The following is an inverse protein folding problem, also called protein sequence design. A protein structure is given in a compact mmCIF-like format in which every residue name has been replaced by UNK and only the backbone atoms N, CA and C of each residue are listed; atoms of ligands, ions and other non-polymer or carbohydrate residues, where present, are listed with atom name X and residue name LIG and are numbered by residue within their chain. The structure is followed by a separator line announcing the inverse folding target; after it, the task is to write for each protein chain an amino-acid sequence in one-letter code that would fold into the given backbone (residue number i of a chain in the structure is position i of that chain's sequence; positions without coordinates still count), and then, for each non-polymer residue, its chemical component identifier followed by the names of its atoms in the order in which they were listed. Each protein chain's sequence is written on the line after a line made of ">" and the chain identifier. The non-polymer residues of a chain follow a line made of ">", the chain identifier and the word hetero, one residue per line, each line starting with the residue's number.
data_IF_264887692467
#
_entry.id   IF_264887692467
#
_cell.length_a   1.000
_cell.length_b   1.000
_cell.length_c   1.000
_cell.angle_alpha   90.00
_cell.angle_beta   90.00
_cell.angle_gamma   90.00
#
_symmetry.space_group_name_H-M   'P 1'
#
loop_
_entity.id
_entity.type
_entity.pdbx_description
1 polymer ?
#
# COMPACT_ATOMS: atom_id res chain seq x y z
N UNK A 1 -9.32 11.18 1.96
CA UNK A 1 -8.95 12.74 1.93
C UNK A 1 -8.05 12.38 3.21
N UNK A 2 -7.23 13.83 3.09
CA UNK A 2 -5.87 13.92 4.40
C UNK A 2 -4.62 13.62 3.38
N UNK A 3 -3.68 13.62 4.14
CA UNK A 3 -1.77 13.76 3.90
C UNK A 3 -1.99 12.24 3.09
N UNK A 4 -2.09 11.34 3.50
CA UNK A 4 -2.03 9.89 2.64
C UNK A 4 -2.64 9.83 1.10
N UNK A 5 -4.36 10.44 0.95
CA UNK A 5 -4.37 10.53 -0.25
C UNK A 5 -3.73 11.21 -1.58
N UNK A 6 -2.99 12.78 -0.88
CA UNK A 6 -2.14 13.46 -1.77
C UNK A 6 -0.72 13.08 -1.38
N UNK A 7 -0.54 11.92 -1.09
CA UNK A 7 1.05 11.66 -1.35
C UNK A 7 1.16 10.35 -2.45
N UNK A 8 0.83 11.16 -3.85
CA UNK A 8 0.91 9.93 -4.72
C UNK A 8 2.26 10.94 -5.91
N UNK A 9 3.63 10.05 -6.33
CA UNK A 9 4.10 10.97 -7.00
C UNK A 9 4.15 9.71 -8.46
N UNK A 10 4.84 10.47 -9.40
CA UNK A 10 5.11 9.81 -10.93
C UNK A 10 6.30 10.33 -10.90
N UNK A 11 7.63 9.25 -11.23
CA UNK A 11 8.20 9.52 -11.11
C UNK A 11 8.88 8.70 -13.06
N UNK A 12 9.02 9.87 -14.11
CA UNK A 12 9.38 9.51 -15.07
C UNK A 12 10.80 8.86 -16.06
N UNK A 13 11.13 7.62 -15.88
CA UNK A 13 11.99 6.83 -16.28
C UNK A 13 12.22 5.97 -17.28
N UNK A 14 13.60 5.81 -17.86
CA UNK A 14 13.35 5.09 -19.17
C UNK A 14 13.62 3.31 -18.87
N UNK A 15 13.20 2.66 -20.11
CA UNK A 15 13.71 0.77 -19.41
C UNK A 15 14.66 0.52 -18.68
N UNK A 16 15.32 1.46 -18.53
CA UNK A 16 16.98 0.96 -17.75
C UNK A 16 16.61 0.89 -16.31
N UNK A 17 15.55 1.33 -15.94
CA UNK A 17 14.56 1.16 -14.39
C UNK A 17 14.46 0.05 -14.17
N UNK A 18 14.39 -1.23 -14.97
CA UNK A 18 13.72 -2.47 -15.07
C UNK A 18 14.84 -3.38 -14.55
N UNK A 19 16.27 -3.13 -14.79
CA UNK A 19 17.54 -3.83 -14.24
C UNK A 19 17.02 -3.89 -12.49
N UNK A 20 16.99 -5.19 -12.30
CA UNK A 20 17.12 -5.62 -10.87
C UNK A 20 18.06 -5.17 -9.71
N UNK A 21 19.17 -4.88 -10.32
CA UNK A 21 20.37 -3.99 -9.73
C UNK A 21 19.97 -2.81 -9.45
N UNK A 22 18.82 -2.05 -10.38
CA UNK A 22 18.77 -0.78 -10.23
C UNK A 22 17.09 -0.20 -9.31
N UNK A 23 16.54 -1.24 -10.10
CA UNK A 23 15.06 -1.32 -9.55
C UNK A 23 14.66 -0.76 -8.14
N UNK A 24 15.19 -2.14 -7.38
CA UNK A 24 15.14 -2.21 -5.88
C UNK A 24 15.48 -1.30 -5.23
N UNK A 25 17.18 -0.55 -5.30
CA UNK A 25 17.61 0.82 -4.89
C UNK A 25 16.92 2.13 -5.00
N UNK A 26 16.69 2.14 -6.27
CA UNK A 26 15.22 3.33 -6.59
C UNK A 26 14.12 3.27 -5.40
N UNK A 27 13.40 1.88 -5.72
CA UNK A 27 11.94 1.99 -4.92
C UNK A 27 12.21 2.35 -3.19
N UNK A 28 13.56 1.82 -2.80
CA UNK A 28 13.78 2.12 -1.71
C UNK A 28 14.18 3.62 -1.67
N UNK A 29 14.90 4.04 -1.93
CA UNK A 29 15.20 5.94 -2.56
C UNK A 29 13.88 6.54 -2.37
N UNK A 30 12.73 6.07 -2.97
CA UNK A 30 11.36 6.92 -3.23
C UNK A 30 10.62 5.86 -2.34
N UNK A 31 10.95 5.35 -1.18
CA UNK A 31 9.72 5.11 0.16
C UNK A 31 10.41 6.01 0.96
N UNK A 32 11.84 6.48 1.03
CA UNK A 32 12.16 6.98 2.26
C UNK A 32 11.52 9.00 1.90
N UNK A 33 11.43 8.79 0.92
CA UNK A 33 11.01 10.41 1.21
C UNK A 33 9.35 10.49 1.47
N UNK A 34 8.69 9.33 1.29
CA UNK A 34 7.00 9.75 1.63
C UNK A 34 7.16 9.73 3.25
N UNK A 35 8.37 10.06 4.27
CA UNK A 35 8.18 10.44 5.49
C UNK A 35 7.15 9.86 6.33
N UNK A 36 6.91 10.72 7.60
CA UNK A 36 5.93 10.16 8.74
C UNK A 36 4.85 10.92 8.65
N UNK A 37 4.53 12.01 7.86
CA UNK A 37 3.32 13.57 7.83
C UNK A 37 2.13 12.49 7.29
N UNK A 38 1.51 11.40 6.85
CA UNK A 38 0.67 10.29 6.65
C UNK A 38 0.42 9.40 7.19
N UNK A 39 0.87 9.16 8.02
CA UNK A 39 0.11 8.48 9.35
C UNK A 39 0.61 6.88 8.74
N UNK A 40 1.85 6.57 8.95
CA UNK A 40 2.62 5.27 8.89
C UNK A 40 2.05 4.38 9.76
N UNK A 41 2.21 3.56 9.88
CA UNK A 41 2.89 2.42 8.48
C UNK A 41 1.42 2.10 7.70
N UNK A 42 2.27 2.57 6.29
CA UNK A 42 1.67 2.53 5.05
C UNK A 42 1.28 1.02 4.53
N UNK A 43 0.16 1.46 3.88
CA UNK A 43 -0.19 0.56 2.85
C UNK A 43 0.28 0.92 1.75
N UNK A 44 2.12 0.55 1.02
CA UNK A 44 2.53 1.30 -0.24
C UNK A 44 1.76 0.86 -1.36
N UNK A 45 2.16 1.57 -2.44
CA UNK A 45 1.65 1.13 -3.81
C UNK A 45 2.84 1.64 -5.03
N UNK A 46 3.17 0.90 -5.77
CA UNK A 46 4.07 0.96 -6.66
C UNK A 46 3.48 0.64 -7.76
N UNK A 47 3.56 1.53 -8.86
CA UNK A 47 2.89 0.98 -10.66
C UNK A 47 4.29 0.95 -11.26
N UNK A 48 4.93 -0.11 -11.97
CA UNK A 48 5.74 0.26 -12.89
C UNK A 48 4.96 0.16 -14.50
N UNK A 49 5.17 0.86 -15.04
CA UNK A 49 4.55 1.35 -16.52
C UNK A 49 3.49 1.97 -16.82
N UNK A 50 2.76 1.83 -17.90
CA UNK A 50 1.68 2.76 -17.99
C UNK A 50 2.07 3.38 -19.25
N UNK A 51 0.49 3.53 -20.20
CA UNK A 51 0.70 4.46 -20.86
C UNK A 51 0.85 5.89 -21.27
N UNK A 52 0.05 6.29 -19.92
CA UNK A 52 -0.10 7.79 -19.43
C UNK A 52 -0.05 7.99 -18.21
N UNK A 53 0.35 9.11 -17.43
CA UNK A 53 0.65 9.58 -16.01
C UNK A 53 -1.17 9.61 -15.66
N UNK A 54 -1.90 9.56 -15.98
CA UNK A 54 -3.21 9.95 -15.31
C UNK A 54 -3.39 8.16 -15.21
N UNK A 55 -3.58 7.21 -15.97
CA UNK A 55 -3.53 5.82 -15.73
C UNK A 55 -2.48 5.13 -14.86
N UNK A 56 -1.03 5.47 -14.85
CA UNK A 56 -0.44 5.26 -13.81
C UNK A 56 -0.87 5.37 -12.52
N UNK A 57 -1.07 6.81 -12.07
CA UNK A 57 -1.55 7.30 -11.14
C UNK A 57 -2.82 6.96 -10.17
N UNK A 58 -3.52 6.74 -11.21
CA UNK A 58 -4.66 6.01 -10.77
C UNK A 58 -4.57 4.54 -9.92
N UNK A 59 -4.19 3.28 -10.84
CA UNK A 59 -3.71 2.39 -10.83
C UNK A 59 -2.79 2.38 -9.21
N UNK A 60 -2.35 3.07 -9.30
CA UNK A 60 -1.22 3.56 -7.94
C UNK A 60 -2.66 3.65 -6.90
N UNK A 61 -3.21 4.64 -6.89
CA UNK A 61 -4.26 4.77 -5.85
C UNK A 61 -5.38 3.63 -5.57
N UNK A 62 -5.83 2.35 -6.44
CA UNK A 62 -6.42 1.61 -6.28
C UNK A 62 -5.58 0.43 -5.64
N UNK A 63 -4.30 0.40 -6.41
CA UNK A 63 -3.27 -0.19 -5.76
C UNK A 63 -3.18 -0.44 -4.31
N UNK A 64 -2.93 1.02 -3.48
CA UNK A 64 -2.58 1.09 -2.32
C UNK A 64 -3.91 0.94 -1.16
N UNK A 65 -5.32 0.68 -2.16
CA UNK A 65 -6.60 0.27 -1.57
C UNK A 65 -6.68 -0.79 -1.66
N UNK A 66 -6.19 -1.75 -1.93
CA UNK A 66 -5.88 -3.65 -2.21
C UNK A 66 -7.16 -4.03 -3.98
N UNK A 67 -7.84 -3.04 -3.73
CA UNK A 67 -8.47 -2.90 -5.17
C UNK A 67 -8.02 -4.16 -6.20
N UNK A 68 -6.43 -4.00 -6.48
CA UNK A 68 -6.05 -4.97 -7.41
C UNK A 68 -5.54 -6.29 -6.70
N UNK A 69 -5.82 -6.95 -5.48
CA UNK A 69 -5.25 -7.95 -4.83
C UNK A 69 -5.56 -9.44 -6.00
N UNK A 70 -6.70 -9.14 -6.77
CA UNK A 70 -7.03 -10.18 -7.33
C UNK A 70 -6.67 -10.47 -8.72
N UNK A 71 -5.58 -9.55 -9.13
CA UNK A 71 -4.86 -9.22 -10.22
C UNK A 71 -3.77 -10.67 -10.58
N UNK A 72 -3.62 -11.35 -11.75
CA UNK A 72 -2.63 -12.33 -11.93
C UNK A 72 -1.12 -12.08 -11.12
N UNK A 73 -0.79 -13.13 -11.31
CA UNK A 73 0.88 -12.33 -10.73
C UNK A 73 1.57 -12.93 -11.79
N UNK A 74 1.39 -12.98 -12.73
CA UNK A 74 2.20 -13.15 -14.36
C UNK A 74 1.92 -12.51 -15.36
N UNK A 75 2.65 -11.94 -15.93
CA UNK A 75 2.65 -10.95 -17.22
C UNK A 75 1.52 -12.32 -18.50
N UNK A 76 1.75 -11.67 -19.38
CA UNK A 76 1.34 -12.75 -21.02
C UNK A 76 2.35 -11.61 -22.22
N UNK A 77 2.11 -12.26 -23.34
CA UNK A 77 2.92 -11.41 -24.67
C UNK A 77 1.55 -10.55 -25.18
N UNK A 78 1.00 -10.20 -24.76
CA UNK A 78 -0.36 -9.37 -25.11
C UNK A 78 -0.35 -8.21 -24.40
N UNK A 79 0.73 -8.03 -23.41
CA UNK A 79 1.10 -7.04 -22.05
C UNK A 79 -0.04 -7.20 -21.27
N UNK A 80 -0.50 -8.20 -20.34
CA UNK A 80 -1.48 -8.30 -19.47
C UNK A 80 -0.91 -7.52 -18.34
N UNK A 81 -1.28 -6.56 -17.31
CA UNK A 81 -1.20 -5.72 -16.22
C UNK A 81 -1.11 -7.63 -15.43
N UNK A 82 -0.12 -6.86 -13.97
CA UNK A 82 -0.17 -8.26 -13.04
C UNK A 82 0.46 -6.97 -11.30
N UNK A 83 0.48 -8.61 -10.24
CA UNK A 83 1.39 -8.35 -9.39
C UNK A 83 2.34 -8.76 -9.56
N UNK A 84 3.35 -8.06 -9.11
CA UNK A 84 4.77 -8.47 -8.78
C UNK A 84 5.13 -9.03 -7.03
N UNK A 85 4.54 -10.70 -7.04
CA UNK A 85 4.83 -10.67 -5.31
C UNK A 85 5.92 -11.12 -4.84
N UNK A 86 7.10 -11.02 -6.39
CA UNK A 86 8.48 -11.23 -5.73
C UNK A 86 8.76 -9.77 -5.38
N UNK A 87 8.84 -9.19 -5.88
CA UNK A 87 9.24 -7.85 -5.90
C UNK A 87 8.56 -6.92 -4.38
N UNK A 88 7.65 -7.53 -4.15
CA UNK A 88 6.50 -6.53 -3.15
C UNK A 88 7.02 -7.53 -2.16
N UNK A 89 7.26 -8.83 -1.90
CA UNK A 89 8.40 -9.50 -0.50
C UNK A 89 9.44 -8.38 -0.54
N UNK A 90 10.49 -8.46 -1.43
CA UNK A 90 11.62 -7.84 -1.28
C UNK A 90 11.42 -6.37 -0.87
N UNK A 91 10.49 -5.63 -1.51
CA UNK A 91 10.43 -4.19 -0.97
C UNK A 91 9.82 -3.96 0.09
N UNK A 92 9.16 -4.71 0.82
CA UNK A 92 8.60 -4.65 1.82
C UNK A 92 9.35 -5.03 2.85
N UNK A 93 10.59 -6.17 2.80
CA UNK A 93 12.30 -6.57 3.58
C UNK A 93 12.42 -5.38 3.75
N UNK A 94 13.04 -4.42 2.81
CA UNK A 94 13.74 -3.18 2.91
C UNK A 94 12.94 -2.07 3.18
N UNK A 95 11.77 -2.13 3.23
CA UNK A 95 10.49 -0.75 3.98
C UNK A 95 11.04 -1.12 5.31
N UNK A 96 11.38 -2.26 5.99
CA UNK A 96 10.93 -2.57 7.72
C UNK A 96 12.61 -2.78 7.59
N UNK A 97 13.17 -2.36 6.99
CA UNK A 97 14.75 -0.97 7.26
C UNK A 97 15.32 0.02 7.67
N UNK A 98 14.33 0.96 6.56
CA UNK A 98 14.11 2.38 6.87
C UNK A 98 14.40 2.67 8.06
N UNK A 99 14.08 2.58 9.24
CA UNK A 99 13.58 2.70 10.53
C UNK A 99 12.96 4.15 10.75
N UNK A 100 11.85 4.28 9.40
CA UNK A 100 10.72 5.20 9.71
C UNK A 100 9.64 4.93 10.41
N UNK A 101 8.82 5.18 11.19
CA UNK A 101 7.23 4.81 11.21
C UNK A 101 6.43 5.94 11.54
N UNK A 102 5.34 5.23 12.68
CA UNK A 102 4.76 6.64 13.19
C UNK A 102 5.69 7.42 14.01
N UNK A 103 4.91 8.46 13.60
CA UNK A 103 5.39 10.03 14.85
C UNK A 103 5.62 9.99 15.76
N UNK A 104 4.99 8.98 17.04
CA UNK A 104 5.63 8.67 17.78
C UNK A 104 6.20 7.16 18.09
N UNK A 105 7.15 7.30 17.55
CA UNK A 105 8.36 6.53 17.58
C UNK A 105 8.39 5.10 17.27
N UNK A 106 7.17 4.78 15.84
CA UNK A 106 7.31 3.61 15.73
C UNK A 106 8.62 3.35 14.66
N UNK A 107 8.89 2.20 14.19
CA UNK A 107 9.95 1.87 13.30
C UNK A 107 9.50 1.39 11.93
N UNK A 108 8.63 0.87 11.63
CA UNK A 108 7.96 -0.07 10.23
C UNK A 108 7.28 1.00 9.48
N UNK A 109 7.58 1.62 8.68
CA UNK A 109 7.22 2.57 7.54
C UNK A 109 5.93 1.73 6.76
N UNK A 110 6.28 0.64 6.73
CA UNK A 110 5.05 0.40 5.55
C UNK A 110 4.25 -1.49 6.67
N UNK A 111 3.36 -1.54 6.32
CA UNK A 111 2.43 -2.67 6.68
C UNK A 111 2.56 -3.46 5.63
N UNK A 112 2.28 -3.47 3.87
CA UNK A 112 2.31 -4.42 3.30
C UNK A 112 2.69 -3.28 1.82
N UNK A 113 2.90 -3.79 1.18
CA UNK A 113 3.61 -3.32 -0.49
C UNK A 113 2.57 -3.78 -0.87
N UNK A 114 2.11 -3.48 -2.67
CA UNK A 114 1.59 -3.51 -3.91
C UNK A 114 1.91 -3.32 -4.82
N UNK A 115 2.89 -3.95 -5.64
CA UNK A 115 3.27 -3.35 -7.05
C UNK A 115 2.96 -4.30 -8.29
N UNK A 116 2.11 -3.26 -9.23
CA UNK A 116 1.71 -3.65 -10.28
C UNK A 116 2.30 -3.59 -11.45
N UNK A 117 2.51 -4.18 -11.98
CA UNK A 117 3.32 -4.00 -13.57
C UNK A 117 2.07 -3.55 -14.91
N UNK A 118 2.61 -2.63 -15.54
CA UNK A 118 1.43 -2.66 -16.57
C UNK A 118 2.42 -2.40 -17.86
N UNK A 119 1.70 -2.32 -19.11
CA UNK A 119 2.31 -2.65 -20.02
C UNK A 119 2.57 -0.93 -20.72
N UNK A 120 3.68 -0.78 -20.94
CA UNK A 120 4.61 0.34 -21.10
C UNK A 120 4.58 0.51 -22.83
N UNK A 121 5.70 1.91 -23.13
CA UNK A 121 6.10 2.28 -24.12
C UNK A 121 7.27 1.90 -24.42
N UNK A 122 7.67 1.56 -25.34
CA UNK A 122 9.32 0.77 -25.42
C UNK A 122 10.49 1.24 -24.96
N UNK A 123 10.40 3.00 -25.13
CA UNK A 123 11.81 3.35 -24.53
C UNK A 123 11.18 3.86 -22.94
N UNK A 124 9.98 4.48 -22.23
CA UNK A 124 9.73 5.11 -21.27
C UNK A 124 8.91 4.03 -20.31
N UNK A 125 9.40 4.44 -19.12
CA UNK A 125 9.01 3.78 -17.77
C UNK A 125 8.48 4.38 -16.90
N UNK A 126 7.44 4.99 -16.58
CA UNK A 126 6.73 5.61 -15.52
C UNK A 126 6.77 4.58 -14.08
N UNK A 127 7.01 5.15 -12.90
CA UNK A 127 6.98 4.48 -11.81
C UNK A 127 6.47 5.47 -11.19
N UNK A 128 5.21 5.00 -10.88
CA UNK A 128 4.63 5.73 -9.38
C UNK A 128 4.51 5.21 -7.89
N UNK A 129 4.23 6.03 -7.16
CA UNK A 129 4.52 5.53 -5.88
C UNK A 129 3.38 6.01 -5.27
N UNK A 130 2.54 5.75 -4.49
CA UNK A 130 1.17 6.44 -3.32
C UNK A 130 0.93 5.16 -2.45
N UNK A 131 0.32 5.90 -1.35
CA UNK A 131 -0.14 5.22 -0.02
C UNK A 131 -1.47 5.40 0.37
N UNK A 132 -1.85 4.43 1.15
CA UNK A 132 -2.78 4.83 2.55
C UNK A 132 -2.21 4.68 3.43
N UNK A 133 -2.97 5.49 4.47
CA UNK A 133 -2.08 5.39 5.70
C UNK A 133 -3.26 3.98 6.65
N UNK A 134 -2.07 4.43 7.79
CA UNK A 134 -2.60 2.97 8.56
C UNK A 134 -4.38 2.94 8.92
N UNK A 135 -4.95 3.54 8.93
CA UNK A 135 -6.01 3.71 9.40
C UNK A 135 -7.38 2.93 8.09
N UNK A 136 -6.34 2.87 7.14
CA UNK A 136 -7.09 2.07 5.60
C UNK A 136 -8.28 2.46 5.59
N UNK A 137 -9.42 3.63 5.72
CA UNK A 137 -10.19 4.32 5.85
C UNK A 137 -10.98 4.13 4.11
N UNK A 138 -10.80 2.60 4.01
CA UNK A 138 -11.39 2.52 2.36
C UNK A 138 -12.11 1.50 2.18
N UNK A 139 -13.24 1.49 1.51
CA UNK A 139 -14.38 0.57 1.09
C UNK A 139 -14.57 0.74 -0.33
N UNK A 140 -14.77 -0.70 -0.43
CA UNK A 140 -15.02 -0.89 -1.84
C UNK A 140 -16.66 -1.08 -2.35
N UNK A 141 -17.62 -0.73 -3.02
CA UNK A 141 -18.83 -0.45 -3.50
C UNK A 141 -18.70 -0.75 -5.07
N UNK A 142 -19.97 -1.35 -4.99
CA UNK A 142 -20.39 -1.71 -6.82
C UNK A 142 -22.04 -0.90 -6.51
N UNK A 143 -22.15 -0.05 -7.38
CA UNK A 143 -23.04 0.49 -7.74
C UNK A 143 -23.73 0.76 -9.34
N UNK A 144 -25.00 0.17 -9.30
CA UNK A 144 -25.15 0.02 -11.14
C UNK A 144 -26.98 0.46 -11.01
N UNK A 145 -27.63 -0.05 -11.96
CA UNK A 145 -29.21 0.17 -11.72
C UNK A 145 -30.28 -0.65 -11.17
N UNK A 146 -29.52 -1.69 -10.24
CA UNK A 146 -29.81 -2.53 -9.45
C UNK A 146 -29.90 -2.39 -7.97
N UNK A 147 -28.60 -2.01 -8.06
CA UNK A 147 -28.38 -1.04 -6.38
C UNK A 147 -27.51 -0.71 -6.33
N UNK A 148 -27.10 -0.95 -4.87
CA UNK A 148 -25.59 -0.35 -4.33
C UNK A 148 -25.65 -1.66 -3.14
N UNK A 149 -24.11 -2.34 -3.10
CA UNK A 149 -23.46 -3.15 -2.65
C UNK A 149 -22.61 -2.67 -2.14
N UNK A 150 -22.16 -2.60 -0.52
CA UNK A 150 -21.09 -2.35 -0.04
C UNK A 150 -20.68 -3.77 0.52
N UNK A 151 -19.07 -3.78 0.29
CA UNK A 151 -18.18 -4.63 1.35
C UNK A 151 -18.65 -4.98 3.03
N UNK A 152 -18.79 -6.10 3.26
CA UNK A 152 -19.32 -6.35 4.38
C UNK A 152 -17.91 -5.79 5.17
N UNK A 153 -17.98 -5.06 6.45
CA UNK A 153 -17.30 -4.15 7.48
C UNK A 153 -17.67 -5.15 8.89
N UNK A 154 -16.48 -5.07 9.30
CA UNK A 154 -16.19 -6.01 10.45
C UNK A 154 -17.02 -4.86 11.52
N UNK A 155 -18.42 -5.58 11.77
CA UNK A 155 -18.92 -4.93 13.14
C UNK A 155 -18.69 -5.09 14.47
N UNK A 156 -17.93 -6.53 14.59
CA UNK A 156 -17.14 -6.75 15.92
C UNK A 156 -15.72 -6.60 16.17
N UNK A 157 -14.98 -5.45 16.15
CA UNK A 157 -13.64 -5.24 16.06
C UNK A 157 -12.76 -6.45 17.40
N UNK A 158 -14.04 -6.61 18.33
CA UNK A 158 -13.17 -7.38 19.26
C UNK A 158 -13.53 -8.75 18.91
N UNK A 159 -13.34 -9.11 17.51
CA UNK A 159 -13.38 -10.59 17.52
C UNK A 159 -11.76 -10.78 16.77
N UNK A 160 -11.03 -9.46 16.20
CA UNK A 160 -9.95 -9.48 16.04
C UNK A 160 -8.71 -9.30 17.11
N UNK A 161 -9.16 -9.03 18.11
CA UNK A 161 -8.31 -9.35 19.47
C UNK A 161 -7.84 -10.71 19.89
N UNK A 162 -7.01 -10.71 20.19
CA UNK A 162 -6.22 -12.70 20.51
C UNK A 162 -7.37 -12.83 21.76
N UNK A 163 -7.47 -13.91 22.11
CA UNK A 163 -8.44 -15.14 23.02
C UNK A 163 -8.18 -14.89 24.11
N UNK A 164 -6.59 -14.61 24.28
CA UNK A 164 -6.10 -14.51 25.83
C UNK A 164 -6.05 -12.99 26.31
N UNK A 165 -6.47 -12.21 25.39
CA UNK A 165 -6.68 -10.97 25.63
C UNK A 165 -8.40 -10.31 25.82
N UNK A 166 -8.78 -11.12 25.39
CA UNK A 166 -10.79 -11.04 25.20
C UNK A 166 -10.82 -11.34 26.78
N UNK A 167 -10.27 -11.99 27.63
CA UNK A 167 -10.76 -12.80 28.98
C UNK A 167 -10.04 -11.96 29.90
N UNK A 168 -9.09 -10.71 29.16
CA UNK A 168 -8.63 -9.99 30.41
C UNK A 168 -9.91 -9.33 31.67
N UNK A 169 -9.80 -9.54 33.32
CA UNK A 169 -10.60 -9.00 33.64
C UNK A 169 -10.28 -8.03 34.50
N UNK A 170 -11.19 -6.85 34.86
CA UNK A 170 -10.65 -5.74 35.69
C UNK A 170 -9.74 -5.81 36.59
N UNK A 171 -8.41 -4.68 36.51
CA UNK A 171 -7.29 -4.64 36.76
C UNK A 171 -6.26 -5.79 36.41
N UNK A 172 -6.63 -6.07 35.40
CA UNK A 172 -5.37 -6.56 34.68
C UNK A 172 -4.68 -5.84 33.88
N UNK A 173 -3.44 -5.95 33.74
CA UNK A 173 -2.51 -4.69 32.96
C UNK A 173 -2.25 -5.59 31.72
N UNK A 174 -3.08 -5.04 30.46
CA UNK A 174 -2.48 -6.17 29.13
C UNK A 174 -1.88 -5.26 28.26
N UNK A 175 -0.55 -5.26 28.15
CA UNK A 175 0.38 -4.46 27.35
C UNK A 175 -0.10 -5.04 25.66
N UNK A 176 -0.55 -4.12 25.16
CA UNK A 176 -1.20 -3.88 23.12
C UNK A 176 -0.09 -3.07 22.93
N UNK A 177 0.44 -3.40 21.54
CA UNK A 177 1.11 -2.90 20.60
C UNK A 177 0.04 -2.13 19.99
N UNK A 178 0.43 -0.50 19.90
CA UNK A 178 -0.41 0.37 19.91
C UNK A 178 -0.53 0.70 18.63
N UNK A 179 0.10 -0.03 17.52
CA UNK A 179 -0.03 0.49 16.20
C UNK A 179 -1.43 0.38 15.56
N UNK A 180 -2.46 0.00 16.33
CA UNK A 180 -4.09 -0.26 15.61
C UNK A 180 -4.82 0.05 16.38
N UNK A 181 -4.51 1.29 17.55
CA UNK A 181 -5.51 1.64 17.85
C UNK A 181 -5.83 2.85 18.46
N UNK A 182 -4.91 3.97 17.08
CA UNK A 182 -4.77 5.17 17.16
C UNK A 182 -5.89 5.66 16.15
N UNK A 183 -6.72 5.50 15.46
CA UNK A 183 -7.72 6.16 14.58
C UNK A 183 -8.51 7.28 15.12
N UNK A 184 -8.95 7.45 16.54
CA UNK A 184 -10.09 8.09 17.01
C UNK A 184 -9.73 8.93 17.89
N UNK A 185 -8.69 10.19 18.07
CA UNK A 185 -8.40 10.78 18.55
C UNK A 185 -8.35 12.31 17.53
N UNK A 186 -9.34 13.10 17.29
CA UNK A 186 -9.83 14.04 17.06
C UNK A 186 -11.14 14.24 16.67
#
# INVERSE_FOLDING_TARGET
>A
GGGSANKTYLFQETKAILNPATLVPFLVEKMKTLGTAACPPYHIAFVIGGTSAEKNLLTVKLASTHFYDNLPTTGNEYGRAFRDIELEKEVLAEAHKIGLGAQFGGKYLAHDVRIIRLPRHGASCPVGLGVSCSADRNIKCKINKEGIWIEKLDSNPGELIPVELRQAGEGDVVTVSYTHLRAHET
#
